data_IF_112828017285
#
_entry.id   IF_112828017285
#
_cell.length_a   1.000
_cell.length_b   1.000
_cell.length_c   1.000
_cell.angle_alpha   90.00
_cell.angle_beta   90.00
_cell.angle_gamma   90.00
#
_symmetry.space_group_name_H-M   'P 1'
#
loop_
_entity.id
_entity.type
_entity.pdbx_description
1 polymer ?
#
# COMPACT_ATOMS: atom_id res chain seq x y z
N UNK A 1 -35.91 -3.82 -14.26
CA UNK A 1 -36.01 -3.13 -12.29
C UNK A 1 -35.59 -4.37 -11.16
N UNK A 2 -36.12 -5.26 -11.47
CA UNK A 2 -36.11 -6.76 -10.84
C UNK A 2 -34.56 -7.42 -10.58
N UNK A 3 -33.88 -7.45 -11.63
CA UNK A 3 -32.27 -7.66 -12.00
C UNK A 3 -31.28 -6.72 -11.01
N UNK A 4 -31.63 -5.45 -11.25
CA UNK A 4 -30.61 -4.34 -10.33
C UNK A 4 -30.73 -4.01 -9.01
N UNK A 5 -32.15 -4.42 -8.59
CA UNK A 5 -32.64 -4.11 -7.20
C UNK A 5 -33.63 -5.70 -6.51
N UNK A 6 -32.99 -6.67 -6.85
CA UNK A 6 -33.57 -7.44 -6.12
C UNK A 6 -33.93 -7.73 -4.65
N UNK A 7 -34.73 -7.78 -4.52
CA UNK A 7 -35.38 -7.96 -2.65
C UNK A 7 -35.96 -9.59 -2.36
N UNK A 8 -36.21 -10.41 -3.16
CA UNK A 8 -36.22 -11.42 -2.68
C UNK A 8 -34.88 -12.50 -2.94
N UNK A 9 -34.90 -13.57 -1.62
CA UNK A 9 -33.33 -14.09 -2.07
C UNK A 9 -33.08 -14.90 -2.87
N UNK A 10 -34.72 -15.69 -3.40
CA UNK A 10 -34.17 -16.40 -3.96
C UNK A 10 -34.11 -15.96 -5.52
N UNK A 11 -35.00 -15.13 -5.95
CA UNK A 11 -35.00 -14.36 -6.95
C UNK A 11 -33.51 -13.76 -7.30
N UNK A 12 -32.69 -13.48 -6.40
CA UNK A 12 -31.46 -12.87 -6.02
C UNK A 12 -30.70 -13.94 -6.49
N UNK A 13 -30.66 -15.06 -5.96
CA UNK A 13 -29.82 -16.21 -6.62
C UNK A 13 -29.55 -16.84 -7.55
N UNK A 14 -31.34 -16.46 -8.21
CA UNK A 14 -31.34 -17.01 -9.83
C UNK A 14 -30.52 -16.26 -10.98
N UNK A 15 -30.68 -14.64 -10.47
CA UNK A 15 -29.89 -13.49 -11.41
C UNK A 15 -28.28 -13.12 -10.90
N UNK A 16 -27.76 -13.18 -9.65
CA UNK A 16 -26.68 -12.84 -9.39
C UNK A 16 -26.14 -14.15 -8.71
N UNK A 17 -26.48 -15.29 -8.59
CA UNK A 17 -25.67 -16.43 -7.61
C UNK A 17 -25.54 -15.79 -6.42
N UNK A 18 -25.81 -14.92 -5.71
CA UNK A 18 -26.25 -14.36 -4.38
C UNK A 18 -27.18 -13.86 -3.65
N UNK A 19 -27.43 -14.33 -2.24
CA UNK A 19 -29.28 -14.23 -2.10
C UNK A 19 -28.88 -12.99 -1.56
N UNK A 20 -27.79 -11.75 -1.11
CA UNK A 20 -27.89 -11.17 0.12
C UNK A 20 -28.16 -9.74 -1.47
N UNK A 21 -28.13 -9.80 -2.70
CA UNK A 21 -28.08 -8.34 -3.48
C UNK A 21 -27.64 -8.67 -4.93
N UNK A 22 -27.68 -7.48 -5.64
CA UNK A 22 -27.11 -7.90 -6.99
C UNK A 22 -26.06 -6.82 -7.22
N UNK A 23 -26.14 -5.84 -6.41
CA UNK A 23 -25.37 -4.46 -5.98
C UNK A 23 -24.28 -4.80 -6.76
N UNK A 24 -22.74 -5.51 -6.75
CA UNK A 24 -21.50 -6.01 -7.50
C UNK A 24 -21.70 -5.71 -8.73
N UNK A 25 -23.08 -5.87 -9.78
CA UNK A 25 -23.43 -5.74 -10.69
C UNK A 25 -24.36 -4.96 -11.52
N UNK A 26 -24.28 -3.77 -10.65
CA UNK A 26 -25.43 -2.84 -10.67
C UNK A 26 -25.00 -1.51 -12.09
N UNK A 27 -23.55 -1.28 -11.66
CA UNK A 27 -23.14 -0.36 -12.73
C UNK A 27 -22.81 -0.95 -13.91
N UNK A 28 -22.45 -2.35 -14.18
CA UNK A 28 -21.94 -3.01 -15.44
C UNK A 28 -23.49 -2.80 -16.28
N UNK A 29 -24.42 -3.08 -15.39
CA UNK A 29 -25.79 -3.59 -15.90
C UNK A 29 -26.41 -2.39 -16.73
N UNK A 30 -26.56 -1.14 -15.38
CA UNK A 30 -26.58 -0.18 -16.31
C UNK A 30 -26.13 0.72 -17.23
N UNK A 31 -24.66 0.71 -17.37
CA UNK A 31 -24.01 0.85 -18.12
C UNK A 31 -25.08 -0.09 -20.06
N UNK A 32 -24.80 -0.90 -19.84
CA UNK A 32 -25.25 -2.32 -20.80
C UNK A 32 -26.41 -1.85 -21.44
N UNK A 33 -27.40 -1.31 -20.72
CA UNK A 33 -28.51 -0.92 -20.56
C UNK A 33 -28.96 0.41 -21.05
N UNK A 34 -28.55 1.38 -20.23
CA UNK A 34 -28.74 2.66 -20.58
C UNK A 34 -27.74 3.47 -21.54
N UNK A 35 -27.06 3.03 -21.82
CA UNK A 35 -26.16 3.94 -22.73
C UNK A 35 -26.70 3.45 -24.64
N UNK A 36 -26.16 4.49 -25.21
CA UNK A 36 -26.67 4.19 -26.90
C UNK A 36 -25.37 2.82 -27.41
N UNK A 37 -25.80 2.30 -28.79
CA UNK A 37 -24.73 1.66 -29.09
C UNK A 37 -23.50 2.70 -29.69
N UNK A 38 -21.77 2.27 -29.13
CA UNK A 38 -21.30 3.23 -29.37
C UNK A 38 -20.38 3.80 -28.09
N UNK A 39 -21.10 4.26 -27.54
CA UNK A 39 -21.11 5.23 -25.91
C UNK A 39 -20.72 3.29 -25.13
N UNK A 40 -21.79 2.84 -24.91
CA UNK A 40 -21.22 1.24 -24.27
C UNK A 40 -20.01 0.93 -24.46
N UNK A 41 -19.51 0.65 -25.69
CA UNK A 41 -17.88 0.02 -25.78
C UNK A 41 -16.90 1.03 -25.77
N UNK A 42 -16.99 2.52 -25.37
CA UNK A 42 -16.66 3.27 -24.52
C UNK A 42 -16.24 3.56 -23.24
N UNK A 43 -17.10 3.24 -23.13
CA UNK A 43 -17.46 3.05 -21.43
C UNK A 43 -16.80 1.99 -20.31
N UNK A 44 -17.03 0.33 -21.31
CA UNK A 44 -16.53 -0.53 -21.20
C UNK A 44 -15.53 -0.54 -21.34
N UNK A 45 -14.66 -0.26 -22.45
CA UNK A 45 -12.69 -0.04 -22.50
C UNK A 45 -12.40 0.87 -21.37
N UNK A 46 -12.93 2.21 -21.20
CA UNK A 46 -12.51 2.86 -20.09
C UNK A 46 -12.65 2.63 -18.54
N UNK A 47 -13.53 1.79 -18.39
CA UNK A 47 -13.60 1.06 -17.00
C UNK A 47 -12.38 -0.74 -17.17
N UNK A 48 -12.24 -0.90 -18.33
CA UNK A 48 -11.05 -1.63 -18.18
C UNK A 48 -10.12 -1.12 -18.00
N UNK A 49 -9.92 -0.48 -18.62
CA UNK A 49 -8.33 0.80 -18.48
C UNK A 49 -7.78 1.05 -17.40
N UNK A 50 -9.13 1.70 -16.52
CA UNK A 50 -9.87 2.12 -14.89
C UNK A 50 -8.95 1.18 -14.20
N UNK A 51 -8.76 0.01 -14.46
CA UNK A 51 -8.90 -1.31 -13.43
C UNK A 51 -7.93 -1.55 -13.77
N UNK A 52 -6.92 -1.63 -14.82
CA UNK A 52 -5.74 -2.28 -15.70
C UNK A 52 -4.68 -1.52 -15.01
N UNK A 53 -5.16 0.16 -14.65
CA UNK A 53 -4.27 1.16 -14.02
C UNK A 53 -4.11 1.07 -12.82
N UNK A 54 -5.49 0.63 -11.83
CA UNK A 54 -5.11 0.21 -10.47
C UNK A 54 -4.78 -0.76 -10.50
N UNK A 55 -4.58 -1.87 -10.81
CA UNK A 55 -4.02 -3.24 -10.81
C UNK A 55 -2.70 -3.06 -10.65
N UNK A 56 -2.29 -2.57 -12.17
CA UNK A 56 -0.52 -2.33 -12.16
C UNK A 56 0.18 -2.08 -11.05
N UNK A 57 -0.72 -0.23 -10.88
CA UNK A 57 -0.39 0.47 -9.48
C UNK A 57 0.24 -0.04 -8.40
N UNK A 58 -0.68 -1.28 -7.95
CA UNK A 58 -1.02 -1.96 -6.97
C UNK A 58 0.29 -3.23 -7.05
N UNK A 59 -0.19 -3.90 -7.69
CA UNK A 59 0.85 -5.22 -8.30
C UNK A 59 2.99 -4.24 -8.25
N UNK A 60 2.81 -3.04 -8.61
CA UNK A 60 4.07 -2.20 -8.66
C UNK A 60 4.59 -2.20 -7.71
N UNK A 61 3.53 -1.41 -6.82
CA UNK A 61 4.09 -0.96 -5.17
C UNK A 61 4.20 -2.09 -4.22
N UNK A 62 3.24 -3.22 -4.21
CA UNK A 62 3.34 -4.42 -3.45
C UNK A 62 5.04 -5.26 -3.66
N UNK A 63 5.07 -5.49 -5.42
CA UNK A 63 6.58 -5.39 -5.89
C UNK A 63 8.09 -4.47 -5.54
N UNK A 64 7.75 -3.38 -5.10
CA UNK A 64 8.51 -2.69 -4.28
C UNK A 64 8.72 -3.20 -3.15
N UNK A 65 7.56 -3.36 -2.00
CA UNK A 65 7.75 -3.13 -1.21
C UNK A 65 8.34 -4.81 -0.70
N UNK A 66 8.30 -5.73 -1.42
CA UNK A 66 8.69 -7.10 -1.34
C UNK A 66 10.35 -7.42 -2.01
N UNK A 67 10.89 -6.55 -2.89
CA UNK A 67 12.24 -6.14 -3.45
C UNK A 67 12.96 -5.48 -2.16
N UNK A 68 12.65 -3.93 -2.02
CA UNK A 68 13.58 -3.27 -1.16
C UNK A 68 13.20 -3.27 0.24
N UNK A 69 11.91 -3.49 0.85
CA UNK A 69 11.93 -3.56 1.91
C UNK A 69 11.91 -5.21 2.75
N UNK A 70 11.61 -5.99 1.97
CA UNK A 70 11.74 -7.82 2.20
C UNK A 70 13.42 -8.35 2.10
N UNK A 71 13.35 -8.08 0.80
CA UNK A 71 14.19 -9.01 0.39
C UNK A 71 15.58 -8.43 0.31
N UNK A 72 15.75 -7.03 0.70
CA UNK A 72 17.34 -6.80 0.88
C UNK A 72 17.43 -6.97 2.49
N UNK A 73 16.36 -7.25 3.19
CA UNK A 73 16.95 -7.83 4.52
C UNK A 73 17.43 -9.21 4.78
N UNK A 74 17.00 -9.77 3.71
CA UNK A 74 17.23 -11.31 3.61
C UNK A 74 18.83 -11.22 2.64
N UNK A 75 18.88 -10.33 1.78
CA UNK A 75 20.20 -10.63 1.13
C UNK A 75 20.44 -9.61 1.05
N UNK A 76 21.25 -8.64 1.62
CA UNK A 76 22.41 -7.33 2.29
C UNK A 76 22.98 -7.26 0.45
N UNK A 77 23.44 -7.17 -0.43
CA UNK A 77 24.18 -7.80 -1.60
C UNK A 77 23.52 -8.25 -2.92
N UNK A 78 22.01 -8.06 -2.86
CA UNK A 78 21.39 -8.12 -4.23
C UNK A 78 22.07 -7.46 -5.65
N UNK A 79 21.71 -7.95 -6.51
CA UNK A 79 22.45 -7.56 -7.83
C UNK A 79 21.16 -7.19 -8.27
N UNK A 80 21.45 -5.88 -8.76
CA UNK A 80 19.59 -5.12 -9.95
C UNK A 80 18.99 -6.26 -10.75
N UNK A 81 19.94 -7.22 -11.32
CA UNK A 81 19.37 -8.00 -12.42
C UNK A 81 18.27 -8.83 -11.30
N UNK A 82 18.86 -9.60 -9.77
CA UNK A 82 18.05 -10.06 -9.31
C UNK A 82 16.87 -9.82 -8.40
N UNK A 83 16.82 -8.43 -8.47
CA UNK A 83 15.96 -7.39 -7.74
C UNK A 83 14.99 -7.42 -8.70
N UNK A 84 15.36 -7.28 -10.05
CA UNK A 84 14.21 -7.50 -11.47
C UNK A 84 13.33 -8.31 -11.31
N UNK A 85 14.07 -9.83 -11.18
CA UNK A 85 13.82 -11.27 -11.55
C UNK A 85 12.78 -11.26 -10.38
N UNK A 86 12.84 -10.75 -8.55
CA UNK A 86 12.17 -11.06 -7.88
C UNK A 86 10.89 -10.33 -8.26
N UNK A 87 11.05 -9.51 -8.07
CA UNK A 87 9.96 -8.64 -8.41
C UNK A 87 9.15 -8.87 -9.50
N UNK A 88 9.57 -9.53 -11.09
CA UNK A 88 8.65 -9.93 -11.39
C UNK A 88 7.93 -11.31 -10.89
N UNK A 89 8.59 -12.08 -9.89
CA UNK A 89 8.17 -13.39 -9.33
C UNK A 89 7.74 -13.01 -8.59
N UNK A 90 7.38 -12.21 -8.16
CA UNK A 90 6.27 -11.59 -6.51
C UNK A 90 5.45 -11.19 -7.53
N UNK A 91 5.31 -10.61 -8.20
CA UNK A 91 3.98 -10.13 -8.87
C UNK A 91 2.82 -11.05 -9.06
N UNK A 92 3.76 -12.39 -10.07
CA UNK A 92 2.93 -13.43 -10.63
C UNK A 92 2.54 -14.37 -9.42
N UNK A 93 3.57 -14.33 -8.24
CA UNK A 93 2.53 -15.12 -6.63
C UNK A 93 1.57 -14.33 -6.57
N UNK A 94 1.57 -13.31 -6.42
CA UNK A 94 0.60 -12.32 -5.76
C UNK A 94 -0.60 -12.61 -6.74
N UNK A 95 -0.67 -12.17 -8.32
CA UNK A 95 -1.72 -12.73 -9.07
C UNK A 95 -2.74 -13.97 -8.49
N UNK A 96 -1.78 -14.80 -8.32
CA UNK A 96 -1.99 -16.22 -8.54
C UNK A 96 -2.76 -16.73 -6.92
N UNK A 97 -1.97 -15.78 -5.75
CA UNK A 97 -3.01 -16.24 -4.35
C UNK A 97 -4.30 -14.95 -4.65
N UNK A 98 -4.25 -14.07 -5.18
CA UNK A 98 -5.35 -13.24 -5.61
C UNK A 98 -6.52 -14.12 -6.14
N UNK A 99 -5.94 -15.37 -7.34
CA UNK A 99 -7.80 -16.21 -8.10
C UNK A 99 -7.63 -16.97 -7.00
N UNK A 100 -6.93 -17.03 -6.43
CA UNK A 100 -6.71 -18.33 -5.11
C UNK A 100 -8.14 -18.01 -3.78
N UNK A 101 -8.11 -16.51 -3.65
CA UNK A 101 -9.01 -15.92 -2.66
C UNK A 101 -10.32 -15.84 -3.15
N UNK A 102 -10.46 -15.70 -4.41
CA UNK A 102 -11.74 -15.26 -5.06
C UNK A 102 -13.02 -16.07 -4.63
N UNK A 103 -12.69 -17.57 -4.26
CA UNK A 103 -14.17 -18.15 -3.53
C UNK A 103 -14.26 -18.13 -1.87
N UNK A 104 -13.51 -17.68 -0.81
CA UNK A 104 -13.44 -16.73 -0.06
C UNK A 104 -13.99 -15.85 -0.14
N UNK A 105 -13.98 -14.81 -1.05
CA UNK A 105 -14.67 -13.41 -0.95
C UNK A 105 -16.47 -13.91 -1.82
N UNK A 106 -16.62 -14.84 -1.43
CA UNK A 106 -17.78 -14.90 -2.38
C UNK A 106 -18.78 -15.71 -1.58
N UNK A 107 -18.18 -16.34 -0.61
CA UNK A 107 -18.34 -16.84 0.90
C UNK A 107 -19.10 -15.43 1.67
N UNK A 108 -18.11 -14.71 1.95
CA UNK A 108 -17.88 -13.72 2.80
C UNK A 108 -19.10 -13.07 2.50
N UNK A 109 -19.66 -12.17 3.58
CA UNK A 109 -20.59 -11.06 3.89
C UNK A 109 -21.55 -10.77 2.86
N UNK A 110 -21.98 -12.01 2.43
CA UNK A 110 -23.05 -12.30 1.77
C UNK A 110 -23.25 -11.77 0.60
N UNK A 111 -21.57 -11.45 0.36
CA UNK A 111 -21.06 -11.13 -1.43
C UNK A 111 -21.08 -9.84 -1.28
N UNK A 112 -21.39 -8.96 -0.70
CA UNK A 112 -21.22 -7.39 -0.36
C UNK A 112 -19.88 -7.28 -0.80
N UNK A 113 -19.62 -6.62 -1.87
CA UNK A 113 -17.94 -6.37 -1.79
C UNK A 113 -17.17 -6.02 -1.48
N UNK A 114 -18.23 -4.45 -1.52
CA UNK A 114 -18.12 -2.85 -0.45
C UNK A 114 -17.66 -3.28 0.90
N UNK A 115 -18.55 -3.66 1.86
CA UNK A 115 -18.59 -4.05 3.05
C UNK A 115 -17.54 -5.11 3.29
N UNK A 116 -17.12 -5.76 2.46
CA UNK A 116 -16.14 -6.69 2.74
C UNK A 116 -14.38 -5.93 2.93
N UNK A 117 -14.66 -5.14 1.72
CA UNK A 117 -13.28 -4.39 1.82
C UNK A 117 -12.97 -3.75 2.53
N UNK A 118 -14.36 -2.79 3.36
CA UNK A 118 -14.20 -1.78 4.40
C UNK A 118 -13.82 -2.56 5.47
N UNK A 119 -14.48 -3.46 5.93
CA UNK A 119 -14.35 -4.58 7.09
C UNK A 119 -12.92 -4.79 7.36
N UNK A 120 -11.85 -5.38 6.42
CA UNK A 120 -10.94 -5.70 6.14
C UNK A 120 -9.83 -4.61 6.82
N UNK A 121 -10.12 -3.18 5.72
CA UNK A 121 -9.28 -2.28 6.18
C UNK A 121 -9.85 -1.76 7.36
N UNK A 122 -10.59 -2.04 8.10
CA UNK A 122 -10.87 -1.24 9.41
C UNK A 122 -10.14 -2.10 10.60
N UNK A 123 -10.04 -3.14 10.17
CA UNK A 123 -9.22 -4.28 10.99
C UNK A 123 -7.36 -3.91 11.39
N UNK A 124 -7.09 -3.13 10.01
CA UNK A 124 -5.82 -3.12 10.19
C UNK A 124 -5.03 -1.71 9.50
N UNK A 125 -6.29 -1.09 8.93
CA UNK A 125 -5.22 0.76 9.14
C UNK A 125 -5.20 1.19 9.77
N UNK A 126 -5.98 1.28 11.50
CA UNK A 126 -6.77 2.51 11.80
C UNK A 126 -5.35 2.47 12.90
N UNK A 127 -4.68 1.25 13.28
CA UNK A 127 -3.11 1.34 13.76
C UNK A 127 -2.05 1.93 13.03
N UNK A 128 -1.95 1.70 12.23
CA UNK A 128 -1.25 2.39 10.95
C UNK A 128 -1.01 3.60 11.01
N UNK A 129 -2.70 4.39 10.70
CA UNK A 129 -2.72 5.87 10.67
C UNK A 129 -2.60 6.32 12.30
N UNK A 130 -2.87 5.77 13.39
CA UNK A 130 -2.21 6.49 14.59
C UNK A 130 -0.79 6.19 15.13
N UNK A 131 -0.24 5.35 14.40
CA UNK A 131 1.35 5.30 14.36
C UNK A 131 1.91 6.29 13.52
N UNK A 132 1.41 7.17 12.41
CA UNK A 132 2.05 8.45 11.63
C UNK A 132 1.48 9.48 12.58
N UNK A 133 0.67 9.56 13.11
CA UNK A 133 0.02 10.85 13.36
C UNK A 133 0.82 10.91 14.83
N UNK A 134 1.04 9.91 15.66
CA UNK A 134 2.40 9.93 16.51
C UNK A 134 3.33 10.27 16.36
N UNK A 135 3.84 9.68 15.67
CA UNK A 135 5.44 10.00 15.05
C UNK A 135 5.27 11.49 14.48
N UNK A 136 4.61 11.96 14.02
CA UNK A 136 4.20 13.47 13.33
C UNK A 136 4.10 14.68 14.33
N UNK A 137 3.50 14.57 15.33
CA UNK A 137 2.61 15.39 16.34
C UNK A 137 3.53 14.92 17.34
N UNK A 138 3.84 14.18 18.24
CA UNK A 138 4.24 13.84 19.56
C UNK A 138 5.89 13.29 19.57
N UNK A 139 7.02 14.53 19.48
CA UNK A 139 8.07 13.91 19.66
C UNK A 139 8.78 12.84 20.54
N UNK A 140 7.72 12.28 21.93
CA UNK A 140 8.34 11.18 22.52
C UNK A 140 7.46 9.96 22.16
N UNK A 141 7.42 9.58 20.45
CA UNK A 141 6.82 8.61 20.05
C UNK A 141 8.50 7.81 19.70
N UNK A 142 8.54 6.54 20.69
CA UNK A 142 9.64 5.43 20.75
C UNK A 142 9.44 4.22 19.77
N UNK A 143 10.77 3.52 19.26
CA UNK A 143 10.14 2.70 18.43
C UNK A 143 9.54 1.44 18.92
N UNK A 144 10.35 0.97 20.12
CA UNK A 144 9.17 -0.39 20.99
C UNK A 144 7.82 0.18 21.19
N UNK A 145 7.72 1.29 21.44
CA UNK A 145 5.62 1.78 21.78
C UNK A 145 5.08 1.64 20.42
N UNK A 146 5.59 1.93 19.52
CA UNK A 146 5.09 1.45 18.15
C UNK A 146 4.97 0.27 17.62
N UNK A 147 6.41 -0.72 17.68
CA UNK A 147 6.20 -2.00 17.49
C UNK A 147 5.32 -2.63 18.54
N UNK A 148 5.44 -2.52 19.61
CA UNK A 148 4.29 -3.33 20.55
C UNK A 148 3.00 -2.42 20.53
N UNK A 149 2.31 -1.27 20.15
CA UNK A 149 1.26 -0.98 20.06
C UNK A 149 0.83 -1.22 18.97
N UNK A 150 1.42 -1.76 17.50
CA UNK A 150 1.20 -2.22 16.05
C UNK A 150 1.16 -3.83 16.33
N UNK A 151 2.10 -4.71 16.99
CA UNK A 151 1.51 -5.84 16.96
C UNK A 151 0.75 -6.11 17.81
N UNK A 152 0.15 -5.67 19.11
CA UNK A 152 -0.95 -5.57 19.93
C UNK A 152 -2.32 -5.28 19.10
N UNK A 153 -2.58 -4.17 18.26
CA UNK A 153 -3.63 -3.97 17.79
C UNK A 153 -3.62 -4.85 16.00
N UNK A 154 -2.71 -5.41 15.69
CA UNK A 154 -2.82 -5.95 14.99
C UNK A 154 -2.74 -7.61 15.33
N UNK A 155 -2.93 -8.13 16.39
CA UNK A 155 -3.14 -9.32 16.75
C UNK A 155 -5.07 -9.05 17.30
N UNK A 156 -5.40 -8.05 18.15
CA UNK A 156 -6.74 -7.39 18.43
C UNK A 156 -7.36 -7.99 17.23
N UNK A 157 -7.03 -7.09 16.00
CA UNK A 157 -7.84 -7.08 14.66
C UNK A 157 -8.22 -8.28 13.80
N UNK A 158 -7.09 -8.78 13.58
CA UNK A 158 -6.41 -10.53 13.03
C UNK A 158 -7.91 -11.39 13.96
N UNK A 159 -7.77 -11.27 15.08
CA UNK A 159 -8.76 -12.13 16.04
C UNK A 159 -10.45 -11.43 15.77
N UNK A 160 -10.54 -10.21 15.72
CA UNK A 160 -11.89 -9.54 15.24
C UNK A 160 -12.43 -10.40 13.82
N UNK A 161 -11.54 -10.26 12.96
CA UNK A 161 -11.49 -10.66 11.15
C UNK A 161 -11.63 -12.33 11.42
N UNK A 162 -10.79 -12.94 12.20
CA UNK A 162 -11.42 -14.67 11.95
C UNK A 162 -12.70 -14.68 12.68
N UNK A 163 -12.90 -13.83 13.66
CA UNK A 163 -14.71 -14.19 14.58
C UNK A 163 -15.36 -13.75 13.43
N UNK A 164 -15.25 -12.94 12.50
CA UNK A 164 -16.48 -12.18 11.46
C UNK A 164 -16.28 -13.22 10.05
N UNK A 165 -15.40 -14.00 9.87
CA UNK A 165 -14.88 -14.47 8.95
C UNK A 165 -15.98 -16.44 9.71
N UNK A 166 -15.45 -16.84 11.04
CA UNK A 166 -16.45 -18.05 11.20
C UNK A 166 -17.80 -17.55 11.78
N UNK A 167 -17.93 -16.76 11.94
CA UNK A 167 -19.47 -16.23 12.43
C UNK A 167 -20.41 -15.20 11.36
N UNK A 168 -20.53 -15.63 10.36
CA UNK A 168 -21.04 -14.86 9.39
C UNK A 168 -22.24 -14.32 9.96
N UNK A 169 -22.84 -13.12 9.84
CA UNK A 169 -24.27 -12.38 9.91
C UNK A 169 -25.12 -12.89 9.26
N UNK A 170 -26.10 -13.28 9.74
CA UNK A 170 -27.65 -14.03 8.93
C UNK A 170 -28.32 -13.33 8.17
N UNK A 171 -28.41 -13.29 7.13
CA UNK A 171 -29.20 -12.50 5.96
C UNK A 171 -30.47 -11.73 6.41
N UNK A 172 -30.79 -10.47 6.13
CA UNK A 172 -31.81 -9.60 6.86
C UNK A 172 -32.76 -10.19 6.61
N UNK A 173 -33.89 -10.50 7.69
CA UNK A 173 -35.34 -11.42 7.57
C UNK A 173 -35.40 -12.74 7.38
N UNK A 174 -34.06 -13.20 7.76
CA UNK A 174 -34.26 -14.71 7.73
C UNK A 174 -34.56 -15.02 9.62
N UNK A 175 -35.64 -15.62 9.95
CA UNK A 175 -35.86 -16.24 11.06
C UNK A 175 -34.60 -16.98 11.77
N UNK A 176 -33.60 -17.27 11.79
CA UNK A 176 -32.53 -18.15 11.50
C UNK A 176 -31.82 -17.18 13.21
N UNK A 177 -31.30 -17.86 14.07
CA UNK A 177 -31.43 -17.71 15.07
C UNK A 177 -29.55 -17.13 15.10
N UNK A 178 -29.41 -16.01 15.65
CA UNK A 178 -28.25 -15.26 15.33
C UNK A 178 -26.87 -16.04 15.87
N UNK A 179 -26.11 -16.38 16.04
CA UNK A 179 -25.03 -17.28 16.44
C UNK A 179 -23.86 -16.64 16.90
N UNK A 180 -24.05 -15.23 16.42
CA UNK A 180 -22.82 -14.50 16.78
C UNK A 180 -22.26 -13.94 18.28
N UNK A 181 -20.92 -13.66 18.79
CA UNK A 181 -20.90 -13.70 20.47
C UNK A 181 -21.75 -11.70 20.57
N UNK A 182 -22.04 -11.43 21.60
CA UNK A 182 -22.85 -10.05 21.72
C UNK A 182 -21.80 -9.29 20.98
N UNK A 183 -20.74 -9.12 21.62
CA UNK A 183 -19.17 -8.18 21.68
C UNK A 183 -19.15 -7.65 19.85
N UNK A 184 -19.37 -8.98 18.46
CA UNK A 184 -19.59 -8.95 17.70
C UNK A 184 -21.07 -8.13 16.79
N UNK A 185 -22.20 -8.84 17.81
CA UNK A 185 -23.60 -8.16 16.90
C UNK A 185 -23.70 -7.35 17.36
N UNK A 186 -22.83 -6.38 18.48
CA UNK A 186 -23.49 -5.28 19.27
C UNK A 186 -22.73 -3.95 18.45
N UNK A 187 -21.29 -4.53 18.14
CA UNK A 187 -20.24 -3.64 17.62
C UNK A 187 -20.12 -3.69 15.70
N UNK A 188 -20.56 -2.65 15.00
CA UNK A 188 -20.13 -2.75 13.92
C UNK A 188 -18.69 -2.21 13.63
N UNK A 189 -18.52 -2.79 12.08
CA UNK A 189 -16.76 -2.98 11.88
C UNK A 189 -16.55 -1.72 11.86
N UNK A 190 -17.13 -0.20 11.68
CA UNK A 190 -16.61 1.41 11.58
C UNK A 190 -16.48 1.68 12.77
N UNK A 191 -17.50 0.90 13.96
CA UNK A 191 -17.14 1.11 15.52
C UNK A 191 -16.11 0.99 16.04
N UNK A 192 -15.60 -0.49 15.76
CA UNK A 192 -14.20 -1.44 16.39
C UNK A 192 -13.36 -0.43 15.67
N UNK A 193 -13.15 0.03 14.28
CA UNK A 193 -11.92 0.55 14.16
C UNK A 193 -11.55 1.46 15.19
N UNK A 194 -12.65 2.44 15.08
CA UNK A 194 -12.65 4.11 16.04
C UNK A 194 -11.94 2.89 17.46
N UNK A 195 -12.24 1.99 18.31
CA UNK A 195 -12.21 1.26 19.64
C UNK A 195 -10.46 0.94 19.63
N UNK A 196 -10.33 0.37 18.02
CA UNK A 196 -8.87 -0.24 18.32
C UNK A 196 -7.86 0.72 17.52
N UNK A 197 -8.29 2.12 17.45
CA UNK A 197 -6.92 3.12 16.94
C UNK A 197 -7.18 3.41 18.24
N UNK A 198 -7.88 3.44 18.97
CA UNK A 198 -8.00 4.74 20.77
C UNK A 198 -6.95 3.19 21.47
N UNK A 199 -7.20 1.83 21.60
CA UNK A 199 -6.20 0.82 22.37
C UNK A 199 -4.62 1.17 21.71
N UNK A 200 -4.92 0.92 20.15
CA UNK A 200 -3.54 1.38 19.48
C UNK A 200 -2.80 2.67 20.01
N UNK A 201 -3.21 3.84 20.15
CA UNK A 201 -3.21 5.03 20.91
C UNK A 201 -2.33 5.21 22.29
N UNK A 202 -3.45 4.26 23.31
CA UNK A 202 -3.07 4.13 24.37
C UNK A 202 -1.71 3.37 24.27
N UNK A 203 -2.01 2.57 23.84
CA UNK A 203 -0.78 1.08 24.13
C UNK A 203 0.80 2.12 23.56
N UNK A 204 0.34 2.62 22.63
CA UNK A 204 1.81 3.21 21.84
C UNK A 204 2.54 4.55 23.32
N UNK A 205 1.07 5.02 23.58
CA UNK A 205 1.53 6.30 24.29
C UNK A 205 2.31 5.86 25.93
N UNK A 206 1.64 4.61 26.34
CA UNK A 206 2.05 4.21 27.47
C UNK A 206 3.22 3.54 27.44
N UNK A 207 3.85 2.61 26.21
CA UNK A 207 4.96 1.93 25.90
C UNK A 207 5.64 3.19 25.81
N UNK A 208 5.55 4.07 25.36
CA UNK A 208 6.58 5.11 24.73
C UNK A 208 6.85 6.37 26.16
N UNK A 209 6.13 6.49 27.12
CA UNK A 209 6.33 7.41 28.17
C UNK A 209 7.10 6.11 29.44
N UNK A 210 7.43 4.92 29.32
CA UNK A 210 7.68 3.63 30.02
C UNK A 210 9.32 3.84 29.58
N UNK A 211 9.21 4.01 28.23
CA UNK A 211 10.84 3.70 27.33
C UNK A 211 12.07 4.81 26.82
N UNK A 212 12.80 4.71 26.90
CA UNK A 212 13.74 5.81 27.20
C UNK A 212 13.69 6.71 25.61
N UNK A 213 13.41 8.05 25.80
CA UNK A 213 13.33 8.41 24.91
C UNK A 213 14.36 8.96 23.82
N UNK A 214 14.11 8.89 22.45
CA UNK A 214 15.27 9.62 21.41
C UNK A 214 15.83 10.75 21.72
N UNK A 215 16.89 10.74 21.28
CA UNK A 215 17.89 12.14 21.43
C UNK A 215 18.24 12.89 20.36
N UNK A 216 17.41 14.11 20.73
CA UNK A 216 16.68 15.25 20.20
C UNK A 216 17.77 15.66 18.88
N UNK A 217 18.80 15.45 18.64
CA UNK A 217 19.59 15.35 17.78
C UNK A 217 19.32 14.48 16.17
N UNK A 218 18.26 13.00 16.67
CA UNK A 218 18.19 11.96 15.61
C UNK A 218 16.38 12.83 15.46
N UNK A 219 16.06 13.29 15.72
CA UNK A 219 14.51 13.77 15.64
C UNK A 219 14.62 15.10 14.46
N UNK A 220 15.63 16.11 14.13
CA UNK A 220 15.54 17.01 13.34
C UNK A 220 14.81 17.20 11.78
N UNK A 221 14.31 17.88 11.62
CA UNK A 221 13.23 17.31 10.25
C UNK A 221 12.21 16.33 10.16
N UNK A 222 12.31 15.79 11.10
CA UNK A 222 11.07 14.76 11.29
C UNK A 222 10.15 14.93 11.58
N UNK A 223 9.84 15.63 12.74
CA UNK A 223 8.43 15.93 13.61
C UNK A 223 8.29 17.11 12.69
N UNK A 224 6.45 17.58 13.14
CA UNK A 224 6.02 18.61 12.43
C UNK A 224 6.45 19.96 13.25
N UNK A 225 7.14 19.88 14.58
CA UNK A 225 7.75 20.97 15.50
C UNK A 225 9.44 21.07 15.34
N UNK A 226 9.65 20.29 14.39
CA UNK A 226 11.01 20.11 14.28
C UNK A 226 11.44 19.77 12.98
N UNK A 227 10.54 20.75 11.53
CA UNK A 227 10.35 20.56 10.29
C UNK A 227 11.40 21.63 10.44
N UNK A 228 11.68 22.96 10.48
CA UNK A 228 12.40 23.65 10.32
C UNK A 228 13.58 24.28 10.74
N UNK A 229 14.23 23.31 11.50
CA UNK A 229 15.85 22.56 12.39
C UNK A 229 16.73 22.86 11.05
N UNK A 230 17.54 23.89 10.85
CA UNK A 230 18.36 23.77 9.93
C UNK A 230 19.80 22.35 10.17
N UNK A 231 19.68 21.90 11.00
CA UNK A 231 20.58 20.80 11.59
C UNK A 231 19.96 19.07 10.63
N UNK A 232 20.78 18.49 9.78
CA UNK A 232 20.93 17.17 9.89
C UNK A 232 20.31 16.16 11.07
N UNK A 233 19.35 14.81 10.92
CA UNK A 233 19.62 14.28 11.67
C UNK A 233 20.47 12.75 11.73
N UNK A 234 21.31 13.20 13.09
CA UNK A 234 22.38 12.05 13.04
C UNK A 234 21.81 10.86 13.06
N UNK A 235 21.90 10.03 11.80
CA UNK A 235 21.63 8.53 11.62
C UNK A 235 22.63 7.70 12.45
N UNK A 236 23.10 7.96 13.82
CA UNK A 236 24.10 6.76 13.70
C UNK A 236 23.48 5.70 14.74
N UNK A 237 23.26 4.70 14.00
CA UNK A 237 22.43 3.38 14.62
C UNK A 237 23.52 2.47 13.50
N UNK A 238 24.31 1.51 13.74
CA UNK A 238 25.16 0.99 13.04
C UNK A 238 24.07 -0.04 11.80
N UNK A 239 22.59 -0.45 12.26
CA UNK A 239 21.85 -1.23 11.47
C UNK A 239 21.12 0.19 10.53
N UNK A 240 21.07 1.10 11.08
CA UNK A 240 20.23 2.03 10.38
C UNK A 240 21.93 2.51 8.96
N UNK A 241 23.08 3.04 9.81
CA UNK A 241 23.50 2.76 8.73
C UNK A 241 24.16 1.84 7.31
N UNK A 242 23.67 0.20 8.09
CA UNK A 242 23.48 -0.77 6.66
C UNK A 242 22.35 -0.56 5.76
N UNK A 243 21.06 -0.08 6.28
CA UNK A 243 20.15 0.35 5.40
C UNK A 243 20.26 1.28 4.67
N UNK A 244 20.30 2.67 5.01
CA UNK A 244 20.85 3.51 4.74
C UNK A 244 21.70 3.75 3.50
N UNK A 245 22.37 3.47 4.32
CA UNK A 245 24.25 2.96 3.68
C UNK A 245 23.77 1.87 2.35
N UNK A 246 22.85 1.23 2.37
CA UNK A 246 22.31 0.21 1.37
C UNK A 246 21.48 1.49 -0.06
N UNK A 247 20.83 2.03 0.51
CA UNK A 247 20.11 3.06 -0.34
C UNK A 247 21.34 4.24 -0.54
N UNK A 248 22.06 4.90 0.23
CA UNK A 248 22.76 5.32 -0.39
C UNK A 248 24.00 5.31 -1.41
N UNK A 249 24.56 3.82 -1.10
CA UNK A 249 25.39 3.30 -1.74
C UNK A 249 25.29 2.45 -2.78
N UNK A 250 23.90 2.66 -3.06
CA UNK A 250 23.31 2.67 -4.24
C UNK A 250 23.61 3.82 -5.14
N UNK A 251 23.52 5.15 -4.43
CA UNK A 251 24.02 6.27 -5.23
C UNK A 251 25.41 6.47 -5.07
N UNK A 252 26.29 6.02 -4.39
CA UNK A 252 27.39 6.33 -3.65
C UNK A 252 29.07 5.56 -3.08
N UNK A 253 28.36 4.54 -3.91
CA UNK A 253 29.70 3.50 -4.32
C UNK A 253 30.43 3.03 -5.47
N UNK A 254 31.67 4.24 -6.15
CA UNK A 254 31.77 3.21 -7.40
C UNK A 254 32.71 2.23 -7.41
N UNK A 255 32.47 1.28 -6.41
CA UNK A 255 33.25 0.65 -6.04
C UNK A 255 32.52 -1.01 -6.23
N UNK A 256 31.81 -0.90 -6.00
CA UNK A 256 30.61 -2.40 -6.48
C UNK A 256 29.90 -1.89 -7.50
N UNK A 257 30.15 -1.04 -8.65
CA UNK A 257 30.37 -0.79 -10.11
C UNK A 257 31.20 -0.83 -10.81
N UNK A 258 32.30 -1.39 -9.78
CA UNK A 258 33.67 -2.28 -10.79
C UNK A 258 33.37 -3.92 -10.50
N UNK A 259 32.13 -4.39 -10.87
CA UNK A 259 32.73 -5.55 -11.72
C UNK A 259 33.56 -5.28 -12.71
N UNK A 260 35.13 -5.39 -12.54
CA UNK A 260 35.92 -5.79 -12.99
C UNK A 260 35.29 -7.48 -12.96
N UNK A 261 35.02 -8.13 -13.92
CA UNK A 261 35.40 -9.16 -14.14
C UNK A 261 36.42 -9.13 -14.61
N UNK A 262 37.49 -9.81 -13.67
CA UNK A 262 38.66 -10.63 -13.92
C UNK A 262 38.12 -11.52 -14.68
N UNK A 263 37.65 -11.52 -15.59
CA UNK A 263 37.30 -12.82 -16.62
C UNK A 263 38.29 -11.98 -17.47
N UNK A 264 39.77 -12.37 -17.70
CA UNK A 264 40.72 -12.71 -18.17
C UNK A 264 40.12 -14.17 -18.84
N UNK A 265 38.93 -14.72 -19.85
CA UNK A 265 38.69 -15.55 -20.51
C UNK A 265 38.58 -15.11 -21.72
N UNK A 266 40.23 -15.15 -21.99
CA UNK A 266 40.34 -15.08 -23.76
C UNK A 266 39.84 -14.95 -24.76
N UNK A 267 39.42 -14.09 -25.51
CA UNK A 267 38.97 -14.15 -26.79
C UNK A 267 38.37 -15.20 -27.13
N UNK A 268 37.09 -15.36 -26.71
CA UNK A 268 36.23 -16.43 -27.88
C UNK A 268 34.78 -15.56 -28.43
N UNK A 269 34.47 -15.42 -29.53
CA UNK A 269 33.36 -15.14 -29.94
C UNK A 269 32.32 -15.49 -29.48
N UNK A 270 31.24 -14.56 -28.94
CA UNK A 270 30.38 -15.08 -28.49
C UNK A 270 29.56 -15.39 -29.91
N UNK A 271 29.32 -16.73 -29.42
CA UNK A 271 28.38 -17.12 -31.15
C UNK A 271 26.85 -16.02 -30.90
N UNK A 272 26.13 -16.39 -31.96
CA UNK A 272 25.24 -15.45 -32.38
C UNK A 272 23.85 -15.39 -31.24
N UNK A 273 23.94 -16.96 -30.85
CA UNK A 273 22.94 -17.49 -29.43
C UNK A 273 23.37 -16.86 -28.60
N UNK A 274 24.32 -16.87 -28.37
CA UNK A 274 24.67 -16.51 -27.06
C UNK A 274 24.28 -15.26 -26.44
N UNK A 275 24.52 -14.20 -27.77
CA UNK A 275 24.76 -12.37 -27.87
C UNK A 275 22.47 -12.67 -27.65
N UNK A 276 22.05 -13.63 -28.49
CA UNK A 276 20.83 -13.20 -28.64
C UNK A 276 20.04 -13.20 -27.16
N UNK A 277 20.61 -14.46 -26.33
CA UNK A 277 20.16 -14.83 -25.31
C UNK A 277 20.17 -13.67 -23.92
N UNK A 278 21.53 -13.11 -23.94
CA UNK A 278 21.94 -12.04 -23.41
C UNK A 278 21.19 -11.13 -23.47
N UNK A 279 20.90 -10.83 -25.25
CA UNK A 279 19.96 -9.31 -25.10
C UNK A 279 18.46 -9.92 -24.90
N UNK A 280 18.14 -11.22 -25.10
CA UNK A 280 16.92 -11.54 -24.45
C UNK A 280 16.69 -11.30 -22.53
N UNK A 281 17.79 -11.89 -22.23
CA UNK A 281 17.89 -11.61 -20.51
C UNK A 281 17.77 -10.26 -20.00
N UNK A 282 18.21 -9.33 -21.20
CA UNK A 282 18.47 -7.84 -20.63
C UNK A 282 16.93 -7.15 -20.93
N UNK A 283 16.51 -7.56 -21.81
CA UNK A 283 15.19 -6.93 -22.29
C UNK A 283 13.79 -7.51 -21.32
N UNK A 284 14.04 -8.75 -21.20
CA UNK A 284 13.49 -9.32 -19.65
C UNK A 284 13.79 -8.65 -18.26
N UNK A 285 15.15 -8.11 -18.36
CA UNK A 285 15.35 -7.54 -16.91
C UNK A 285 15.13 -6.46 -16.87
N UNK A 286 14.72 -5.62 -18.43
CA UNK A 286 14.86 -4.08 -18.16
C UNK A 286 15.90 -3.81 -17.95
N UNK A 287 16.89 -3.84 -18.20
CA UNK A 287 18.58 -3.72 -17.71
C UNK A 287 18.83 -2.64 -19.22
N UNK A 288 18.53 -1.16 -19.26
CA UNK A 288 19.20 -0.19 -20.17
C UNK A 288 20.80 -0.10 -19.62
N UNK A 289 21.53 -0.29 -20.76
CA UNK A 289 23.15 -0.23 -20.68
C UNK A 289 23.19 1.49 -20.17
N UNK A 290 22.44 2.32 -21.04
CA UNK A 290 22.04 3.86 -20.89
C UNK A 290 21.91 4.69 -19.38
N UNK A 291 21.04 4.02 -18.46
CA UNK A 291 20.85 4.46 -17.03
C UNK A 291 21.57 4.72 -16.18
N UNK A 292 23.02 4.32 -16.59
CA UNK A 292 24.55 4.61 -15.72
C UNK A 292 24.63 6.23 -15.71
N UNK A 293 23.82 7.08 -14.99
CA UNK A 293 24.11 8.56 -14.70
C UNK A 293 25.11 8.17 -13.46
N UNK A 294 26.57 7.74 -13.23
CA UNK A 294 26.86 8.14 -11.84
C UNK A 294 27.54 9.68 -11.61
N UNK A 295 25.80 9.74 -10.58
CA UNK A 295 26.00 11.49 -10.33
C UNK A 295 27.27 11.41 -9.21
N UNK A 296 27.93 12.53 -9.43
CA UNK A 296 29.17 12.69 -8.56
C UNK A 296 28.58 12.95 -7.22
N UNK A 297 29.35 13.09 -6.05
CA UNK A 297 29.43 12.61 -4.44
C UNK A 297 28.44 14.41 -4.32
N UNK A 298 28.72 15.19 -5.02
CA UNK A 298 28.65 16.78 -4.91
C UNK A 298 27.32 16.84 -5.71
N UNK A 299 26.95 15.95 -7.17
CA UNK A 299 25.71 16.25 -7.52
C UNK A 299 24.08 15.73 -6.51
N UNK A 300 24.86 14.02 -5.88
CA UNK A 300 24.21 13.84 -4.87
C UNK A 300 23.81 14.45 -3.84
N UNK A 301 24.61 15.23 -3.48
CA UNK A 301 24.83 15.68 -1.97
C UNK A 301 23.52 17.10 -2.57
N UNK A 302 23.49 17.88 -3.66
CA UNK A 302 22.85 18.37 -4.61
C UNK A 302 20.99 18.12 -3.78
N UNK A 303 21.07 16.85 -4.91
CA UNK A 303 20.08 16.06 -5.45
C UNK A 303 19.13 16.19 -4.11
N UNK A 304 20.09 15.69 -3.08
CA UNK A 304 19.24 15.14 -1.58
C UNK A 304 19.14 16.75 -0.90
N UNK A 305 19.50 17.87 -1.18
CA UNK A 305 19.08 19.27 -0.48
C UNK A 305 18.34 19.69 -1.04
N UNK A 306 18.30 19.42 -2.60
CA UNK A 306 16.45 20.18 -3.31
C UNK A 306 15.53 18.73 -2.90
N UNK A 307 15.63 17.60 -2.71
CA UNK A 307 14.62 16.69 -2.17
C UNK A 307 13.66 16.74 -0.57
N UNK A 308 14.81 17.41 0.09
CA UNK A 308 14.59 17.62 1.29
C UNK A 308 14.38 19.17 1.55
N UNK A 309 14.74 20.02 0.71
CA UNK A 309 14.15 21.50 0.83
C UNK A 309 12.68 21.18 0.97
N UNK A 310 12.62 22.46 2.00
CA UNK A 310 11.00 22.79 1.76
C UNK A 310 10.28 23.95 1.24
N UNK A 311 11.29 24.61 0.95
CA UNK A 311 11.63 26.04 0.43
C UNK A 311 11.01 25.87 -0.88
N UNK A 312 9.65 26.28 -0.62
CA UNK A 312 8.85 26.52 -2.35
C UNK A 312 9.11 28.13 -2.86
N UNK A 313 8.86 27.74 -4.22
CA UNK A 313 9.09 28.92 -4.46
C UNK A 313 7.18 30.00 -4.40
N UNK A 314 7.97 31.44 -4.43
CA UNK A 314 6.40 31.81 -4.31
C UNK A 314 4.81 31.54 -5.12
N UNK A 315 5.36 31.13 -6.17
CA UNK A 315 4.39 30.84 -6.97
C UNK A 315 3.94 29.45 -6.91
N UNK A 316 4.51 28.75 -6.50
CA UNK A 316 4.49 26.98 -6.19
C UNK A 316 3.10 27.21 -4.65
N UNK A 317 3.65 28.25 -3.56
CA UNK A 317 2.86 28.34 -2.39
C UNK A 317 1.60 29.18 -2.99
N UNK A 318 1.18 29.59 -3.90
CA UNK A 318 -0.03 30.16 -4.29
C UNK A 318 -0.82 29.19 -4.88
N UNK A 319 -0.17 28.76 -6.17
CA UNK A 319 -0.74 27.23 -6.29
C UNK A 319 -1.82 26.06 -5.51
N UNK A 320 -0.63 25.78 -4.34
CA UNK A 320 -0.90 24.94 -3.49
C UNK A 320 -2.34 25.40 -2.39
N UNK A 321 -2.03 27.10 -2.21
CA UNK A 321 -2.81 26.98 -1.40
C UNK A 321 -4.17 27.09 -2.13
N UNK A 322 -4.67 27.94 -3.41
CA UNK A 322 -5.42 28.07 -4.10
C UNK A 322 -5.77 26.24 -4.28
N UNK A 323 -5.42 25.77 -4.68
CA UNK A 323 -5.67 24.07 -4.92
C UNK A 323 -6.10 23.54 -3.67
N UNK A 324 -5.23 23.93 -2.20
CA UNK A 324 -6.16 23.40 -1.28
C UNK A 324 -7.53 23.88 -1.22
N UNK A 325 -7.40 25.15 -1.10
CA UNK A 325 -8.96 26.06 -0.80
C UNK A 325 -9.77 25.07 -1.89
N UNK A 326 -9.63 24.82 -3.29
CA UNK A 326 -11.05 24.54 -4.03
C UNK A 326 -11.04 23.25 -3.67
N UNK A 327 -10.40 22.32 -3.08
CA UNK A 327 -10.94 20.77 -2.70
C UNK A 327 -11.50 20.70 -1.54
N UNK A 328 -10.99 21.64 -0.44
CA UNK A 328 -11.53 21.79 1.17
C UNK A 328 -13.17 22.08 0.81
N UNK A 329 -13.68 23.11 0.01
CA UNK A 329 -14.70 23.86 -0.93
C UNK A 329 -15.27 22.63 -1.71
N UNK A 330 -14.73 21.87 -2.23
CA UNK A 330 -14.84 20.78 -3.46
C UNK A 330 -16.01 19.43 -2.33
N UNK A 331 -14.98 19.38 -1.46
CA UNK A 331 -15.02 18.35 0.15
C UNK A 331 -16.27 18.60 0.36
N UNK A 332 -16.19 20.09 1.28
CA UNK A 332 -17.28 20.03 1.99
C UNK A 332 -18.63 20.59 1.09
N UNK A 333 -18.77 20.86 0.07
CA UNK A 333 -20.28 21.20 -1.03
C UNK A 333 -20.64 19.08 -1.37
N UNK A 334 -19.66 18.03 -1.35
CA UNK A 334 -19.82 16.96 -1.85
C UNK A 334 -20.81 16.38 -0.43
N UNK A 335 -20.14 16.26 0.77
CA UNK A 335 -20.48 16.09 1.93
C UNK A 335 -21.55 16.40 2.43
N UNK A 336 -22.03 17.93 2.48
CA UNK A 336 -23.71 18.60 2.30
C UNK A 336 -24.57 17.76 1.45
N UNK A 337 -24.27 17.80 -0.28
CA UNK A 337 -24.90 17.53 -0.81
C UNK A 337 -25.43 15.54 -0.79
N UNK A 338 -24.57 15.05 -0.34
CA UNK A 338 -24.76 13.62 -0.07
C UNK A 338 -25.04 13.60 1.45
N UNK A 339 -25.05 14.16 2.39
CA UNK A 339 -25.66 13.63 3.60
C UNK A 339 -26.87 14.37 3.93
#
# INVERSE_FOLDING_TARGET
TEEVACSDPDKCMAFCNNKSGCTNIAYPLMVLRLLPKGLRGLMLAALLAALMSSLTSILNSASSIMTLDIWHQFRKKASQSELMIVGRVTVLVLIALSILWLPILQQTQGGRFWFYMQSVKSYLIPPLCMMFLLGLFWNRTTEQGVFWGLMLSTIVGVVRMTLDFTFLAPPCGSNEVDTRPEIISKVDFLHFAIILALISTIVMVVISLFTQPRPEKKLHRLTWWTRNDEAEPELTDNEDEEVHTSFIKRGEDPKTMQIQENDQTNGNEKTGFERLKTSFKNWVCGIDEDAKQTLTAQELQELRRRMTSLEESSKMKIILNVSAIFITILTIVLLVYFA
#
